data_IF_943880836109
#
_entry.id   IF_943880836109
#
_cell.length_a   1.000
_cell.length_b   1.000
_cell.length_c   1.000
_cell.angle_alpha   90.00
_cell.angle_beta   90.00
_cell.angle_gamma   90.00
#
_symmetry.space_group_name_H-M   'P 1'
#
loop_
_entity.id
_entity.type
_entity.pdbx_description
1 polymer ?
#
# COMPACT_ATOMS: atom_id res chain seq x y z
N UNK A 1 7.01 15.51 -11.82
CA UNK A 1 7.65 14.27 -10.99
C UNK A 1 6.32 14.21 -10.30
N UNK A 2 6.55 12.58 -10.00
CA UNK A 2 5.61 11.89 -9.90
C UNK A 2 5.74 11.01 -8.14
N UNK A 3 4.94 11.56 -7.50
CA UNK A 3 5.09 10.96 -6.20
C UNK A 3 4.11 9.36 -6.24
N UNK A 4 4.18 8.11 -5.30
CA UNK A 4 3.62 7.27 -5.63
C UNK A 4 3.15 6.32 -4.37
N UNK A 5 2.17 6.52 -3.71
CA UNK A 5 2.07 5.73 -2.52
C UNK A 5 2.03 4.48 -2.98
N UNK A 6 2.49 3.67 -2.06
CA UNK A 6 2.16 2.49 -1.61
C UNK A 6 1.60 1.36 -0.76
N UNK A 7 0.65 0.57 -1.50
CA UNK A 7 0.18 -0.29 -0.48
C UNK A 7 0.54 -1.25 0.13
N UNK A 8 0.59 -2.22 1.08
CA UNK A 8 0.76 -3.44 1.87
C UNK A 8 0.81 -4.69 0.47
N UNK A 9 -0.59 -4.06 0.01
CA UNK A 9 -0.97 -4.95 -1.14
C UNK A 9 0.01 -5.57 -2.84
N UNK A 10 0.76 -4.13 -2.84
CA UNK A 10 1.60 -4.15 -3.80
C UNK A 10 2.95 -4.54 -3.56
N UNK A 11 3.52 -4.19 -2.31
CA UNK A 11 4.72 -4.54 -1.69
C UNK A 11 4.63 -6.44 -1.73
N UNK A 12 3.21 -7.13 -1.23
CA UNK A 12 3.59 -8.49 -0.38
C UNK A 12 3.37 -8.80 -2.41
N UNK A 13 2.39 -8.95 -3.21
CA UNK A 13 2.72 -9.31 -4.54
C UNK A 13 4.03 -9.02 -5.29
N UNK A 14 4.96 -8.09 -5.13
CA UNK A 14 6.47 -8.01 -5.54
C UNK A 14 6.76 -8.82 -4.88
N UNK A 15 7.00 -9.17 -3.37
CA UNK A 15 7.67 -10.07 -2.91
C UNK A 15 7.50 -11.64 -2.81
N UNK A 16 6.17 -11.70 -3.87
CA UNK A 16 6.07 -13.15 -3.68
C UNK A 16 6.09 -13.87 -5.18
N UNK A 17 6.17 -12.51 -6.06
CA UNK A 17 5.90 -12.36 -7.58
C UNK A 17 4.09 -13.00 -7.98
N UNK A 18 3.50 -12.71 -7.73
CA UNK A 18 2.11 -12.53 -7.65
C UNK A 18 1.93 -12.60 -9.03
N UNK A 19 0.75 -13.34 -9.70
CA UNK A 19 0.21 -12.53 -11.21
C UNK A 19 0.22 -11.07 -11.21
N UNK A 20 0.64 -10.54 -12.41
CA UNK A 20 1.09 -9.51 -12.79
C UNK A 20 1.81 -8.67 -11.97
N UNK A 21 2.79 -9.18 -11.01
CA UNK A 21 4.08 -8.07 -10.20
C UNK A 21 4.79 -7.43 -11.33
N UNK A 22 4.97 -7.75 -12.61
CA UNK A 22 5.73 -7.09 -13.36
C UNK A 22 5.32 -5.89 -14.10
N UNK A 23 4.01 -5.92 -14.21
CA UNK A 23 3.00 -4.53 -14.31
C UNK A 23 3.38 -3.73 -13.32
N UNK A 24 3.07 -3.83 -11.98
CA UNK A 24 3.10 -3.18 -10.76
C UNK A 24 4.81 -2.86 -10.55
N UNK A 25 5.73 -3.68 -10.91
CA UNK A 25 7.61 -3.22 -11.17
C UNK A 25 7.32 -2.00 -11.69
N UNK A 26 7.02 -2.22 -12.81
CA UNK A 26 7.23 -1.36 -14.02
C UNK A 26 6.67 -0.23 -13.43
N UNK A 27 5.33 0.34 -13.05
CA UNK A 27 4.62 1.54 -12.62
C UNK A 27 5.39 2.12 -11.27
N UNK A 28 6.10 1.29 -10.43
CA UNK A 28 6.73 1.38 -9.17
C UNK A 28 7.67 2.07 -9.70
N UNK A 29 8.26 1.46 -10.51
CA UNK A 29 10.16 2.01 -11.48
C UNK A 29 9.74 3.32 -12.26
N UNK A 30 8.51 3.53 -12.31
CA UNK A 30 8.58 4.57 -13.20
C UNK A 30 8.46 5.80 -12.54
N UNK A 31 8.15 5.48 -11.36
CA UNK A 31 7.44 6.95 -10.16
C UNK A 31 8.88 7.62 -9.75
N UNK A 32 9.18 9.18 -9.51
CA UNK A 32 10.03 10.18 -9.33
C UNK A 32 10.69 9.65 -7.69
N UNK A 33 9.48 9.18 -6.77
CA UNK A 33 9.66 8.79 -5.71
C UNK A 33 8.73 7.81 -5.45
N UNK A 34 8.95 7.35 -4.61
CA UNK A 34 8.05 6.07 -3.80
C UNK A 34 7.86 6.09 -1.96
N UNK A 35 6.65 6.05 -1.28
CA UNK A 35 6.57 6.59 0.00
C UNK A 35 5.16 5.21 0.25
N UNK A 36 5.97 4.83 1.60
CA UNK A 36 5.10 2.99 2.26
C UNK A 36 4.78 4.34 3.60
N UNK A 37 3.37 4.09 4.17
CA UNK A 37 3.07 4.91 5.69
C UNK A 37 3.96 3.97 6.21
N UNK A 38 4.62 4.09 7.44
CA UNK A 38 5.09 3.34 9.01
C UNK A 38 4.33 2.43 9.30
N UNK A 39 3.21 2.82 9.01
CA UNK A 39 1.99 2.23 9.65
C UNK A 39 1.46 1.07 9.07
N UNK A 40 1.88 0.77 7.75
CA UNK A 40 2.03 -0.50 6.81
C UNK A 40 3.17 -0.99 6.55
N UNK A 41 4.57 -0.26 6.89
CA UNK A 41 5.46 -1.04 7.45
C UNK A 41 5.23 -2.04 8.43
N UNK A 42 4.71 -1.42 9.51
CA UNK A 42 4.63 -2.79 10.80
C UNK A 42 3.77 -3.70 10.29
N UNK A 43 2.73 -3.26 9.08
CA UNK A 43 1.62 -4.45 9.12
C UNK A 43 2.81 -5.32 7.89
N UNK A 44 3.05 -4.59 6.84
CA UNK A 44 3.69 -5.74 6.04
C UNK A 44 4.99 -6.93 7.17
N UNK A 45 5.72 -6.02 8.19
CA UNK A 45 6.45 -6.95 8.97
C UNK A 45 5.82 -7.73 10.01
N UNK A 46 4.85 -7.54 10.21
CA UNK A 46 3.61 -8.99 10.90
C UNK A 46 3.61 -9.61 9.87
N UNK A 47 3.20 -9.42 9.19
CA UNK A 47 2.74 -10.40 7.80
C UNK A 47 3.64 -11.84 7.21
N UNK A 48 5.05 -10.48 7.38
CA UNK A 48 6.15 -11.26 6.50
C UNK A 48 7.00 -12.21 7.62
N UNK A 49 6.89 -11.74 8.84
CA UNK A 49 7.47 -12.32 10.03
C UNK A 49 6.26 -14.18 10.36
N UNK A 50 5.38 -13.70 10.14
CA UNK A 50 4.20 -14.66 10.03
C UNK A 50 4.55 -15.21 11.75
N UNK A 51 3.80 -16.37 11.97
CA UNK A 51 3.85 -16.78 13.38
C UNK A 51 4.90 -17.22 13.89
N UNK A 52 6.22 -17.08 13.27
CA UNK A 52 7.29 -17.91 13.24
C UNK A 52 8.51 -16.87 14.24
N UNK A 53 7.96 -15.07 13.21
CA UNK A 53 8.98 -14.15 13.88
C UNK A 53 10.34 -14.10 13.73
N UNK A 54 10.60 -14.72 11.97
CA UNK A 54 11.77 -15.06 11.58
C UNK A 54 12.93 -13.51 11.13
N UNK A 55 13.71 -13.46 11.65
CA UNK A 55 14.22 -12.11 11.99
C UNK A 55 15.27 -11.84 9.98
N UNK A 56 15.29 -13.24 9.35
CA UNK A 56 16.11 -12.72 8.19
C UNK A 56 15.10 -12.85 7.33
N UNK A 57 13.69 -13.28 7.13
CA UNK A 57 12.20 -12.61 6.37
C UNK A 57 12.19 -10.77 6.79
N UNK A 58 12.41 -10.60 7.89
CA UNK A 58 12.36 -9.03 8.45
C UNK A 58 13.44 -7.94 7.55
N UNK A 59 14.57 -8.80 7.85
CA UNK A 59 15.91 -8.26 7.42
C UNK A 59 15.32 -8.23 5.49
N UNK A 60 15.23 -9.12 4.59
CA UNK A 60 14.56 -9.58 3.41
C UNK A 60 13.94 -8.56 2.66
N UNK A 61 12.93 -8.05 3.67
CA UNK A 61 11.73 -7.04 3.45
C UNK A 61 12.19 -5.50 3.85
N UNK A 62 13.17 -5.44 4.81
CA UNK A 62 13.95 -4.14 4.56
C UNK A 62 14.31 -3.67 3.66
N UNK A 63 15.49 -4.65 3.18
CA UNK A 63 16.59 -4.46 1.90
C UNK A 63 15.73 -4.60 0.54
N UNK A 64 14.43 -5.10 0.31
CA UNK A 64 14.16 -4.98 -0.55
C UNK A 64 13.69 -3.54 -0.64
N UNK A 65 12.78 -3.00 0.13
CA UNK A 65 12.41 -1.81 0.24
C UNK A 65 13.29 -0.83 0.31
N UNK A 66 14.52 -0.53 0.92
CA UNK A 66 15.88 -0.04 0.50
C UNK A 66 16.31 0.15 -0.82
N UNK A 67 16.24 -1.03 -1.80
CA UNK A 67 16.40 -1.44 -2.87
C UNK A 67 15.23 -0.77 -4.02
N UNK A 68 14.15 -0.65 -3.60
CA UNK A 68 13.58 -0.19 -4.63
C UNK A 68 12.79 1.17 -4.83
N UNK A 69 14.57 1.63 -2.96
CA UNK A 69 14.01 3.07 -3.04
C UNK A 69 12.35 3.60 -2.51
N UNK A 70 11.69 2.30 -1.76
CA UNK A 70 10.25 3.04 -0.88
C UNK A 70 10.88 3.85 0.57
N UNK A 71 10.41 4.47 0.36
CA UNK A 71 10.97 5.67 1.91
C UNK A 71 9.76 5.90 2.86
N UNK A 72 9.87 5.51 4.08
CA UNK A 72 8.47 5.91 5.05
C UNK A 72 8.06 7.33 4.95
N UNK A 73 7.21 7.29 5.43
CA UNK A 73 6.13 8.38 5.83
C UNK A 73 5.79 8.47 6.55
N UNK A 74 5.97 9.16 8.08
CA UNK A 74 5.47 9.34 9.35
C UNK A 74 3.69 9.09 9.30
N UNK A 75 3.39 8.80 10.16
CA UNK A 75 1.53 9.40 10.60
C UNK A 75 1.68 10.26 11.32
N UNK A 76 1.38 11.55 11.46
CA UNK A 76 1.26 12.46 11.86
C UNK A 76 -0.32 12.54 12.31
N UNK A 77 -0.72 13.77 13.19
CA UNK A 77 -2.64 14.08 13.59
C UNK A 77 -3.66 13.93 12.25
N UNK A 78 -3.15 14.80 11.30
CA UNK A 78 -3.55 14.99 10.23
C UNK A 78 -4.04 13.83 9.65
N UNK A 79 -3.05 12.84 8.69
CA UNK A 79 -2.78 11.43 8.74
C UNK A 79 -4.09 10.70 9.48
N UNK A 80 -3.60 10.79 10.79
CA UNK A 80 -4.41 9.61 11.46
C UNK A 80 -5.98 10.17 11.89
N UNK A 81 -6.31 11.26 11.66
CA UNK A 81 -8.12 11.69 11.55
C UNK A 81 -8.29 11.78 10.04
N UNK A 82 -7.64 11.48 8.58
CA UNK A 82 -7.90 11.31 7.53
C UNK A 82 -8.54 9.50 7.96
N UNK A 83 -7.46 9.18 8.17
CA UNK A 83 -7.48 7.50 7.81
C UNK A 83 -8.48 6.58 9.42
N UNK A 84 -9.30 7.46 10.64
CA UNK A 84 -10.43 7.37 11.12
C UNK A 84 -11.30 7.69 9.92
N UNK A 85 -11.31 8.63 9.34
CA UNK A 85 -12.62 9.25 8.35
C UNK A 85 -12.64 8.38 7.27
N UNK A 86 -11.76 7.79 6.84
CA UNK A 86 -11.84 6.63 5.56
C UNK A 86 -12.64 5.25 6.03
N UNK A 87 -12.12 4.83 7.46
CA UNK A 87 -12.86 3.62 8.32
C UNK A 87 -14.67 4.24 8.06
N UNK A 88 -14.54 5.00 8.56
CA UNK A 88 -16.32 5.49 8.79
C UNK A 88 -16.63 5.79 7.66
N UNK A 89 -16.24 6.36 6.59
CA UNK A 89 -17.10 5.95 5.06
C UNK A 89 -17.16 5.03 4.18
N UNK A 90 -15.94 4.10 4.23
CA UNK A 90 -15.05 3.00 3.49
C UNK A 90 -14.91 2.10 4.15
N UNK A 91 -15.34 1.33 5.30
CA UNK A 91 -14.44 0.33 6.42
C UNK A 91 -14.81 -0.80 5.81
N UNK A 92 -14.40 -2.05 6.49
CA UNK A 92 -15.03 -2.88 6.68
C UNK A 92 -16.28 -3.06 7.73
N UNK A 93 -17.57 -3.98 6.86
CA UNK A 93 -18.71 -4.05 7.81
C UNK A 93 -20.13 -2.53 7.63
N UNK A 94 -18.95 -1.51 7.00
CA UNK A 94 -19.72 -0.50 6.96
C UNK A 94 -19.99 0.18 5.31
N UNK A 95 -19.17 -0.24 4.30
CA UNK A 95 -19.58 0.07 3.08
C UNK A 95 -18.58 -1.52 2.23
N UNK A 96 -19.00 -0.99 0.91
CA UNK A 96 -18.08 -2.33 0.03
C UNK A 96 -16.97 -2.45 0.00
N UNK A 97 -16.56 -1.07 0.07
CA UNK A 97 -14.74 -1.02 -0.38
C UNK A 97 -14.24 -1.82 0.79
N UNK A 98 -14.80 -2.02 2.13
CA UNK A 98 -14.62 -3.18 2.78
C UNK A 98 -13.01 -2.76 3.98
N UNK A 99 -12.59 -1.24 3.83
CA UNK A 99 -11.02 -0.72 4.18
C UNK A 99 -10.84 -1.57 5.59
N UNK A 100 -9.77 -2.40 5.66
CA UNK A 100 -9.26 -2.55 6.81
C UNK A 100 -8.46 -1.38 7.61
N UNK A 101 -8.32 -1.96 8.66
CA UNK A 101 -6.99 -1.51 9.63
C UNK A 101 -6.12 -0.47 8.64
N UNK A 102 -5.38 -2.00 8.07
CA UNK A 102 -4.04 -1.04 7.15
C UNK A 102 -4.26 0.04 5.92
N UNK A 103 -5.33 -0.47 5.36
CA UNK A 103 -6.15 0.32 4.80
C UNK A 103 -5.97 1.71 4.33
N UNK A 104 -6.38 1.71 5.78
CA UNK A 104 -6.73 3.60 5.70
C UNK A 104 -5.51 4.01 5.84
N UNK A 105 -4.59 3.73 6.58
CA UNK A 105 -3.29 4.96 6.51
C UNK A 105 -2.87 4.56 4.92
N UNK A 106 -2.82 3.95 4.57
CA UNK A 106 -2.67 3.86 2.75
C UNK A 106 -3.50 5.23 1.97
N UNK A 107 -5.05 5.15 2.24
CA UNK A 107 -5.95 5.89 1.95
C UNK A 107 -5.30 6.97 2.62
N UNK A 108 -4.93 7.43 3.95
CA UNK A 108 -4.99 8.87 4.57
C UNK A 108 -3.19 9.46 4.06
N UNK A 109 -2.52 8.43 3.60
CA UNK A 109 -1.08 8.57 3.04
C UNK A 109 -1.22 9.53 1.38
N UNK A 110 -1.99 8.84 0.88
CA UNK A 110 -2.29 9.20 -0.96
C UNK A 110 -3.53 10.41 -0.95
N UNK A 111 -4.05 10.55 -0.08
CA UNK A 111 -5.06 11.79 0.13
C UNK A 111 -4.18 13.01 0.19
N UNK A 112 -3.00 12.76 1.55
CA UNK A 112 -2.40 13.87 2.12
C UNK A 112 -1.58 14.13 0.65
N UNK A 113 -1.00 13.39 0.35
CA UNK A 113 0.17 13.80 -0.56
C UNK A 113 -0.78 14.08 -1.83
N UNK A 114 -1.67 13.75 -2.11
CA UNK A 114 -2.40 14.08 -3.29
C UNK A 114 -1.67 13.15 -4.60
N UNK A 115 -1.28 11.73 -4.08
CA UNK A 115 -1.04 11.45 -4.66
C UNK A 115 -1.96 9.98 -5.00
N UNK A 116 -1.26 9.52 -6.46
CA UNK A 116 -2.00 7.91 -6.60
C UNK A 116 -1.26 6.90 -5.38
N UNK A 117 -2.61 5.71 -5.48
CA UNK A 117 -2.10 4.73 -4.80
C UNK A 117 -1.25 3.61 -5.36
N UNK A 118 -0.70 2.95 -5.20
CA UNK A 118 -0.48 1.53 -5.93
C UNK A 118 -1.48 0.40 -5.19
N UNK A 119 -1.60 -0.55 -5.61
CA UNK A 119 -2.62 -1.37 -4.57
C UNK A 119 -2.86 -2.66 -6.29
N UNK A 120 -2.77 -3.76 -4.85
CA UNK A 120 -3.63 -5.06 -5.63
C UNK A 120 -5.02 -4.96 -4.76
N UNK A 121 -6.10 -5.61 -5.83
CA UNK A 121 -7.46 -5.92 -5.27
C UNK A 121 -8.44 -4.85 -5.58
N UNK A 122 -9.65 -5.24 -4.97
CA UNK A 122 -10.63 -4.33 -5.30
C UNK A 122 -11.10 -3.08 -4.28
N UNK A 123 -10.30 -3.22 -2.75
CA UNK A 123 -11.36 -2.30 -2.21
C UNK A 123 -10.56 -0.69 -2.46
N UNK A 124 -10.05 -0.51 -3.20
CA UNK A 124 -9.48 0.75 -3.06
C UNK A 124 -10.54 1.46 -4.18
N UNK A 125 -10.58 1.14 -5.13
CA UNK A 125 -11.37 1.68 -6.44
C UNK A 125 -12.31 1.98 -6.09
N UNK A 126 -13.47 1.55 -4.78
CA UNK A 126 -14.93 1.78 -4.42
C UNK A 126 -14.70 3.03 -3.98
N UNK A 127 -13.38 3.50 -3.44
CA UNK A 127 -13.00 4.80 -2.84
C UNK A 127 -12.88 5.77 -3.34
N UNK A 128 -12.48 7.14 -3.25
CA UNK A 128 -12.34 8.06 -3.63
C UNK A 128 -10.19 8.40 -4.32
N UNK A 129 -9.73 7.73 -3.78
CA UNK A 129 -8.36 7.65 -4.20
C UNK A 129 -8.01 7.71 -5.52
N UNK A 130 -6.98 8.26 -5.69
CA UNK A 130 -6.62 7.84 -6.94
C UNK A 130 -5.67 6.95 -7.35
N UNK A 131 -6.49 5.80 -8.48
CA UNK A 131 -5.34 4.64 -8.53
C UNK A 131 -4.37 4.60 -9.47
N UNK A 132 -3.07 3.92 -9.37
CA UNK A 132 -1.92 4.41 -9.96
C UNK A 132 -1.67 3.43 -11.09
N UNK A 133 -2.91 2.67 -11.49
CA UNK A 133 -3.28 1.96 -12.85
C UNK A 133 -4.41 0.79 -12.38
N UNK A 134 -4.44 0.38 -13.60
CA UNK A 134 -6.12 -0.04 -14.17
C UNK A 134 -6.35 -1.08 -13.35
N UNK A 135 -6.18 -1.40 -12.11
CA UNK A 135 -6.38 -2.92 -11.41
C UNK A 135 -7.39 -3.73 -12.17
N UNK A 136 -8.53 -3.33 -13.31
CA UNK A 136 -9.27 -4.34 -13.77
C UNK A 136 -8.53 -4.91 -15.03
N UNK A 137 -7.53 -4.65 -15.19
CA UNK A 137 -6.48 -5.10 -16.61
C UNK A 137 -5.97 -6.03 -15.39
N UNK A 138 -5.57 -6.02 -14.37
CA UNK A 138 -4.93 -7.10 -13.68
C UNK A 138 -5.56 -8.07 -13.49
N UNK A 139 -6.70 -8.12 -13.20
CA UNK A 139 -8.14 -9.46 -13.08
C UNK A 139 -7.89 -9.84 -13.86
N UNK A 140 -7.91 -9.83 -14.78
CA UNK A 140 -8.21 -10.14 -16.63
C UNK A 140 -7.35 -11.23 -17.34
N UNK A 141 -5.90 -10.84 -16.22
CA UNK A 141 -4.31 -11.19 -16.76
C UNK A 141 -4.40 -12.19 -16.15
#
# INVERSE_FOLDING_TARGET
>A
MTVLVVDTSAVVALLKSEPGWETLATRLHAASSRVLSVANWVELSLVAAGRHGDEATLEFLDRFLQTAAIEFNSVDEPQARIAREAFLRFGKGRHPAGLNFGDCFSYALARTLDAPLLFVGNDFIQTDVRVAMEVREQARS
#
